data_IF_779747280532
#
_entry.id   IF_779747280532
#
_cell.length_a   1.000
_cell.length_b   1.000
_cell.length_c   1.000
_cell.angle_alpha   90.00
_cell.angle_beta   90.00
_cell.angle_gamma   90.00
#
_symmetry.space_group_name_H-M   'P 1'
#
loop_
_entity.id
_entity.type
_entity.pdbx_description
1 polymer ?
2 non-polymer ?
3 non-polymer ?
4 water ?
#
# COMPACT_ATOMS: atom_id res chain seq x y z
N UNK A 1 7.88 0.49 -0.64
CA UNK A 1 8.78 0.82 0.49
C UNK A 1 9.95 -0.16 0.66
N UNK A 2 9.89 -1.36 0.10
CA UNK A 2 10.83 -2.49 0.25
C UNK A 2 10.57 -3.53 -0.86
N UNK A 3 11.35 -4.64 -0.96
CA UNK A 3 11.35 -5.53 -2.14
C UNK A 3 10.05 -6.31 -2.41
N UNK A 4 9.25 -6.50 -1.36
CA UNK A 4 7.89 -7.09 -1.47
C UNK A 4 6.98 -6.14 -2.23
N UNK A 5 6.99 -4.88 -1.83
CA UNK A 5 6.20 -3.82 -2.48
C UNK A 5 6.69 -3.59 -3.93
N UNK A 6 7.98 -3.69 -4.17
CA UNK A 6 8.57 -3.64 -5.53
C UNK A 6 7.97 -4.72 -6.46
N UNK A 7 7.95 -5.97 -6.04
CA UNK A 7 7.39 -7.07 -6.86
C UNK A 7 5.88 -6.82 -7.08
N UNK A 8 5.15 -6.48 -6.01
CA UNK A 8 3.70 -6.18 -6.10
C UNK A 8 3.44 -5.09 -7.13
N UNK A 9 4.17 -3.98 -7.04
CA UNK A 9 4.01 -2.86 -7.99
C UNK A 9 4.27 -3.31 -9.42
N UNK A 10 5.30 -4.09 -9.63
CA UNK A 10 5.64 -4.58 -10.99
C UNK A 10 4.47 -5.39 -11.57
N UNK A 11 3.80 -6.19 -10.75
CA UNK A 11 2.60 -6.95 -11.18
C UNK A 11 1.45 -6.01 -11.44
N UNK A 12 1.16 -5.08 -10.54
CA UNK A 12 0.02 -4.17 -10.72
C UNK A 12 0.16 -3.32 -11.97
N UNK A 13 1.38 -2.84 -12.25
CA UNK A 13 1.58 -1.82 -13.34
C UNK A 13 1.41 -2.46 -14.71
N UNK A 14 1.56 -3.76 -14.87
CA UNK A 14 1.49 -4.40 -16.18
C UNK A 14 0.42 -5.49 -16.28
N UNK A 15 0.01 -6.10 -15.18
CA UNK A 15 -0.82 -7.34 -15.23
C UNK A 15 -2.16 -7.13 -14.54
N UNK A 16 -2.65 -5.92 -14.39
CA UNK A 16 -4.02 -5.71 -13.85
C UNK A 16 -4.83 -4.79 -14.73
N UNK A 17 -6.16 -5.00 -14.69
CA UNK A 17 -7.16 -4.11 -15.30
C UNK A 17 -8.25 -3.90 -14.24
N UNK A 18 -9.07 -2.90 -14.45
CA UNK A 18 -10.28 -2.71 -13.61
C UNK A 18 -11.43 -3.42 -14.34
N UNK A 19 -12.00 -4.43 -13.71
CA UNK A 19 -13.15 -5.18 -14.29
C UNK A 19 -14.44 -4.73 -13.60
N UNK A 20 -15.48 -4.49 -14.39
CA UNK A 20 -16.80 -4.08 -13.86
C UNK A 20 -17.87 -5.06 -14.37
N UNK A 21 -18.57 -5.71 -13.45
CA UNK A 21 -19.75 -6.56 -13.73
C UNK A 21 -20.96 -5.86 -13.07
N UNK A 22 -22.11 -6.50 -13.15
CA UNK A 22 -23.34 -6.00 -12.46
C UNK A 22 -23.23 -6.15 -10.97
N UNK A 23 -22.23 -6.89 -10.46
CA UNK A 23 -21.98 -7.12 -9.02
C UNK A 23 -20.91 -6.18 -8.48
N UNK A 24 -20.30 -5.29 -9.28
CA UNK A 24 -19.33 -4.31 -8.78
C UNK A 24 -18.09 -4.13 -9.66
N UNK A 25 -17.16 -3.33 -9.15
CA UNK A 25 -15.81 -3.12 -9.70
C UNK A 25 -14.81 -3.99 -8.95
N UNK A 26 -13.95 -4.69 -9.69
CA UNK A 26 -12.97 -5.65 -9.13
C UNK A 26 -11.58 -5.37 -9.73
N UNK A 27 -10.55 -5.53 -8.91
CA UNK A 27 -9.19 -5.76 -9.40
C UNK A 27 -9.25 -7.07 -10.19
N UNK A 28 -8.66 -7.06 -11.39
CA UNK A 28 -8.60 -8.30 -12.23
C UNK A 28 -7.15 -8.50 -12.65
N UNK A 29 -6.63 -9.66 -12.33
CA UNK A 29 -5.27 -10.11 -12.71
C UNK A 29 -5.26 -10.75 -14.10
N UNK A 30 -4.49 -10.17 -15.03
CA UNK A 30 -4.20 -10.82 -16.32
C UNK A 30 -3.02 -11.76 -16.18
N UNK A 31 -3.12 -12.98 -16.69
CA UNK A 31 -2.10 -14.03 -16.43
C UNK A 31 -1.23 -14.26 -17.68
N UNK A 32 -1.84 -14.33 -18.87
CA UNK A 32 -1.11 -14.52 -20.15
C UNK A 32 -2.13 -14.32 -21.25
N UNK A 33 -1.63 -13.96 -22.45
CA UNK A 33 -2.49 -13.82 -23.66
C UNK A 33 -3.69 -12.93 -23.27
N UNK A 34 -4.93 -13.40 -23.46
CA UNK A 34 -6.12 -12.58 -23.14
C UNK A 34 -6.84 -13.25 -21.95
N UNK A 35 -6.12 -14.00 -21.13
CA UNK A 35 -6.67 -14.80 -20.01
C UNK A 35 -6.42 -14.05 -18.71
N UNK A 36 -7.50 -13.86 -17.95
CA UNK A 36 -7.46 -13.16 -16.65
C UNK A 36 -8.24 -13.97 -15.63
N UNK A 37 -8.16 -13.56 -14.36
CA UNK A 37 -8.95 -14.21 -13.28
C UNK A 37 -9.71 -13.15 -12.48
N UNK A 38 -10.77 -13.62 -11.83
CA UNK A 38 -11.66 -12.72 -11.03
C UNK A 38 -12.37 -13.62 -10.05
N UNK A 39 -12.77 -13.11 -8.86
CA UNK A 39 -13.58 -13.97 -7.97
C UNK A 39 -14.90 -14.40 -8.62
N UNK A 40 -15.29 -15.67 -8.39
CA UNK A 40 -16.50 -16.22 -9.05
C UNK A 40 -17.76 -15.42 -8.63
N UNK A 41 -17.77 -14.86 -7.43
CA UNK A 41 -18.92 -14.01 -7.01
C UNK A 41 -19.07 -12.72 -7.81
N UNK A 42 -18.12 -12.36 -8.67
CA UNK A 42 -18.32 -11.24 -9.62
C UNK A 42 -19.41 -11.55 -10.64
N UNK A 43 -19.80 -12.83 -10.82
CA UNK A 43 -20.86 -13.27 -11.77
C UNK A 43 -20.58 -12.74 -13.18
N UNK A 44 -19.46 -13.12 -13.74
CA UNK A 44 -19.09 -12.67 -15.10
C UNK A 44 -20.14 -13.20 -16.09
N UNK A 45 -20.59 -12.33 -17.00
CA UNK A 45 -21.54 -12.73 -18.04
C UNK A 45 -20.93 -12.73 -19.42
N UNK A 46 -21.71 -12.44 -20.45
CA UNK A 46 -21.28 -12.48 -21.85
C UNK A 46 -20.49 -11.20 -22.22
N UNK A 47 -20.71 -10.12 -21.46
CA UNK A 47 -20.08 -8.79 -21.63
C UNK A 47 -19.57 -8.34 -20.25
N UNK A 48 -18.38 -7.74 -20.24
CA UNK A 48 -17.77 -7.17 -19.03
C UNK A 48 -17.17 -5.80 -19.43
N UNK A 49 -17.01 -4.88 -18.50
CA UNK A 49 -16.26 -3.63 -18.77
C UNK A 49 -14.83 -3.81 -18.26
N UNK A 50 -13.84 -3.46 -19.10
CA UNK A 50 -12.41 -3.59 -18.79
C UNK A 50 -11.82 -2.18 -18.93
N UNK A 51 -11.42 -1.54 -17.83
CA UNK A 51 -10.94 -0.12 -17.87
C UNK A 51 -12.03 0.74 -18.52
N UNK A 52 -13.30 0.50 -18.20
CA UNK A 52 -14.50 1.27 -18.63
C UNK A 52 -14.82 1.10 -20.12
N UNK A 53 -14.31 0.05 -20.76
CA UNK A 53 -14.63 -0.26 -22.17
C UNK A 53 -15.37 -1.60 -22.28
N UNK A 54 -16.47 -1.57 -23.01
CA UNK A 54 -17.32 -2.76 -23.24
C UNK A 54 -16.54 -3.84 -23.96
N UNK A 55 -16.44 -5.03 -23.36
CA UNK A 55 -15.58 -6.13 -23.85
C UNK A 55 -16.39 -7.44 -23.85
N UNK A 56 -16.40 -8.14 -24.97
CA UNK A 56 -17.01 -9.46 -25.07
C UNK A 56 -16.19 -10.45 -24.29
N UNK A 57 -16.87 -11.36 -23.60
CA UNK A 57 -16.25 -12.50 -22.88
C UNK A 57 -16.24 -13.71 -23.83
N UNK A 58 -15.07 -14.16 -24.25
CA UNK A 58 -14.94 -15.31 -25.19
C UNK A 58 -15.18 -16.62 -24.45
N UNK A 59 -14.80 -16.72 -23.16
CA UNK A 59 -15.02 -17.92 -22.35
C UNK A 59 -14.95 -17.50 -20.88
N UNK A 60 -15.71 -18.14 -20.00
CA UNK A 60 -15.61 -17.94 -18.53
C UNK A 60 -15.79 -19.31 -17.86
N UNK A 61 -14.87 -19.72 -17.01
CA UNK A 61 -14.99 -21.02 -16.33
C UNK A 61 -14.81 -20.84 -14.83
N UNK A 62 -15.85 -21.12 -14.06
CA UNK A 62 -15.81 -21.09 -12.60
C UNK A 62 -15.16 -22.36 -12.12
N UNK A 63 -13.95 -22.31 -11.59
CA UNK A 63 -13.19 -23.53 -11.21
C UNK A 63 -13.77 -24.19 -9.96
N UNK A 64 -13.73 -25.52 -9.97
CA UNK A 64 -14.10 -26.36 -8.83
C UNK A 64 -13.04 -27.45 -8.71
N UNK A 65 -12.74 -27.93 -7.53
CA UNK A 65 -11.79 -29.05 -7.40
C UNK A 65 -12.46 -30.39 -7.79
N UNK A 66 -11.66 -31.45 -7.74
CA UNK A 66 -12.15 -32.73 -8.33
C UNK A 66 -13.20 -33.38 -7.43
N UNK A 67 -13.32 -32.94 -6.18
CA UNK A 67 -14.49 -33.21 -5.28
C UNK A 67 -15.71 -32.33 -5.63
N UNK A 68 -15.70 -31.52 -6.69
CA UNK A 68 -16.83 -30.68 -7.11
C UNK A 68 -17.08 -29.66 -5.97
N UNK A 69 -16.01 -29.16 -5.34
CA UNK A 69 -16.11 -28.06 -4.35
C UNK A 69 -15.66 -26.73 -4.99
N UNK A 70 -16.38 -25.66 -4.73
CA UNK A 70 -16.06 -24.30 -5.21
C UNK A 70 -14.59 -23.95 -4.89
N UNK A 71 -13.88 -23.34 -5.88
CA UNK A 71 -12.54 -22.74 -5.61
C UNK A 71 -12.59 -21.20 -5.64
N UNK A 72 -13.71 -20.60 -6.05
CA UNK A 72 -13.95 -19.14 -6.03
C UNK A 72 -13.12 -18.39 -7.09
N UNK A 73 -12.49 -19.12 -8.01
CA UNK A 73 -11.72 -18.51 -9.12
C UNK A 73 -12.52 -18.69 -10.40
N UNK A 74 -12.79 -17.63 -11.14
CA UNK A 74 -13.29 -17.71 -12.52
C UNK A 74 -12.15 -17.28 -13.48
N UNK A 75 -11.83 -18.12 -14.44
CA UNK A 75 -10.86 -17.82 -15.52
C UNK A 75 -11.66 -17.26 -16.68
N UNK A 76 -11.30 -16.07 -17.12
CA UNK A 76 -12.02 -15.33 -18.18
C UNK A 76 -11.09 -15.12 -19.37
N UNK A 77 -11.54 -15.46 -20.57
CA UNK A 77 -10.81 -15.06 -21.79
C UNK A 77 -11.54 -13.86 -22.39
N UNK A 78 -10.83 -12.76 -22.55
CA UNK A 78 -11.40 -11.46 -22.97
C UNK A 78 -11.21 -11.26 -24.48
N UNK A 79 -12.20 -10.72 -25.19
CA UNK A 79 -12.03 -10.27 -26.59
C UNK A 79 -11.35 -8.90 -26.62
N UNK A 80 -10.10 -8.89 -26.23
CA UNK A 80 -9.28 -7.66 -26.09
C UNK A 80 -8.27 -7.64 -27.25
N UNK A 81 -7.83 -6.44 -27.64
CA UNK A 81 -6.90 -6.28 -28.77
C UNK A 81 -5.44 -6.32 -28.33
N UNK A 82 -5.15 -6.71 -27.09
CA UNK A 82 -3.80 -6.60 -26.52
C UNK A 82 -3.63 -7.80 -25.59
N UNK A 83 -2.47 -8.44 -25.59
CA UNK A 83 -2.11 -9.53 -24.64
C UNK A 83 -1.50 -8.98 -23.35
N UNK A 84 -1.68 -9.72 -22.27
CA UNK A 84 -0.94 -9.52 -21.02
C UNK A 84 0.46 -10.07 -21.14
N UNK A 85 1.39 -9.44 -20.43
CA UNK A 85 2.70 -10.06 -20.12
C UNK A 85 2.42 -11.45 -19.53
N UNK A 86 3.12 -12.47 -19.95
CA UNK A 86 2.97 -13.82 -19.43
C UNK A 86 3.66 -13.88 -18.07
N UNK A 87 2.89 -14.08 -17.02
CA UNK A 87 3.42 -14.21 -15.62
C UNK A 87 3.18 -15.61 -15.07
N UNK A 88 2.93 -16.60 -15.89
CA UNK A 88 2.69 -17.98 -15.38
C UNK A 88 3.88 -18.53 -14.63
N UNK A 89 5.11 -18.09 -14.93
CA UNK A 89 6.29 -18.60 -14.23
C UNK A 89 6.39 -18.07 -12.80
N UNK A 90 5.55 -17.11 -12.41
CA UNK A 90 5.49 -16.62 -11.01
C UNK A 90 4.42 -17.33 -10.17
N UNK A 91 3.72 -18.30 -10.74
CA UNK A 91 2.62 -19.01 -10.03
C UNK A 91 3.22 -20.21 -9.33
N UNK A 92 2.82 -20.46 -8.08
CA UNK A 92 3.23 -21.66 -7.37
C UNK A 92 2.69 -22.92 -8.03
N UNK A 93 3.42 -24.02 -7.86
CA UNK A 93 2.97 -25.31 -8.40
C UNK A 93 2.10 -26.07 -7.38
N UNK A 94 2.28 -25.83 -6.08
CA UNK A 94 1.55 -26.59 -5.04
C UNK A 94 0.97 -25.67 -3.98
N UNK A 95 0.06 -26.22 -3.18
CA UNK A 95 -0.54 -25.54 -2.02
C UNK A 95 0.57 -25.33 -0.99
N UNK A 96 0.61 -24.17 -0.36
CA UNK A 96 1.70 -23.83 0.58
C UNK A 96 1.26 -22.72 1.50
N UNK A 97 2.06 -22.53 2.55
CA UNK A 97 2.04 -21.34 3.45
C UNK A 97 3.14 -20.37 2.99
N UNK A 98 3.04 -19.10 3.36
CA UNK A 98 3.97 -18.05 2.90
C UNK A 98 4.28 -17.08 4.01
N UNK A 99 5.46 -16.46 3.94
CA UNK A 99 5.72 -15.30 4.81
C UNK A 99 5.67 -13.98 4.02
N UNK A 100 5.31 -12.92 4.71
CA UNK A 100 5.57 -11.53 4.31
C UNK A 100 4.91 -11.28 2.95
N UNK A 101 3.60 -11.44 2.89
CA UNK A 101 2.84 -11.19 1.64
C UNK A 101 2.33 -9.75 1.60
N UNK A 102 2.00 -9.28 0.40
CA UNK A 102 1.37 -7.98 0.12
C UNK A 102 0.08 -8.26 -0.66
N UNK A 103 -0.97 -7.56 -0.28
CA UNK A 103 -2.26 -7.50 -1.01
C UNK A 103 -2.35 -6.18 -1.74
N UNK A 104 -2.54 -6.21 -3.05
CA UNK A 104 -2.55 -5.00 -3.91
C UNK A 104 -3.88 -4.88 -4.65
N UNK A 105 -4.47 -3.69 -4.61
CA UNK A 105 -5.78 -3.39 -5.18
C UNK A 105 -5.68 -2.17 -6.05
N UNK A 106 -6.40 -2.17 -7.17
CA UNK A 106 -6.48 -0.98 -8.02
C UNK A 106 -7.89 -0.86 -8.57
N UNK A 107 -8.70 0.04 -8.00
CA UNK A 107 -10.07 0.32 -8.49
C UNK A 107 -10.28 1.83 -8.41
N UNK A 108 -11.44 2.31 -8.89
CA UNK A 108 -11.92 3.71 -8.68
C UNK A 108 -11.98 4.06 -7.18
N UNK A 109 -12.39 3.16 -6.32
CA UNK A 109 -12.56 3.39 -4.86
C UNK A 109 -11.17 3.39 -4.20
N UNK A 110 -10.28 2.48 -4.61
CA UNK A 110 -8.96 2.25 -3.98
C UNK A 110 -7.86 2.17 -5.03
N UNK A 111 -7.41 3.30 -5.62
CA UNK A 111 -6.33 3.30 -6.57
C UNK A 111 -4.97 3.16 -5.88
N UNK A 112 -4.08 2.36 -6.48
CA UNK A 112 -2.67 2.29 -6.01
C UNK A 112 -2.61 1.90 -4.55
N UNK A 113 -3.42 0.93 -4.13
CA UNK A 113 -3.48 0.48 -2.74
C UNK A 113 -2.58 -0.74 -2.57
N UNK A 114 -1.74 -0.74 -1.54
CA UNK A 114 -0.85 -1.86 -1.17
C UNK A 114 -0.93 -2.10 0.32
N UNK A 115 -1.10 -3.33 0.76
CA UNK A 115 -1.25 -3.68 2.21
C UNK A 115 -0.29 -4.78 2.57
N UNK A 116 0.69 -4.60 3.50
CA UNK A 116 1.50 -5.70 3.99
C UNK A 116 0.65 -6.52 4.97
N UNK A 117 0.28 -7.73 4.56
CA UNK A 117 -0.64 -8.58 5.38
C UNK A 117 0.10 -9.55 6.26
N UNK A 118 1.41 -9.74 6.11
CA UNK A 118 2.23 -10.63 6.94
C UNK A 118 2.11 -12.07 6.52
N UNK A 119 2.09 -12.94 7.49
CA UNK A 119 2.10 -14.41 7.28
C UNK A 119 0.77 -14.87 6.64
N UNK A 120 0.90 -15.77 5.69
CA UNK A 120 -0.27 -16.37 4.98
C UNK A 120 -0.34 -17.88 5.28
N UNK A 121 -1.46 -18.32 5.85
CA UNK A 121 -1.71 -19.72 6.24
C UNK A 121 -2.43 -20.45 5.09
N UNK A 122 -2.00 -21.66 4.75
CA UNK A 122 -2.85 -22.60 3.98
C UNK A 122 -4.01 -23.01 4.88
N UNK A 123 -5.10 -22.30 4.80
CA UNK A 123 -6.27 -22.45 5.69
C UNK A 123 -7.08 -23.69 5.25
N UNK A 124 -7.26 -23.85 3.96
CA UNK A 124 -7.98 -24.99 3.36
C UNK A 124 -9.44 -24.68 3.16
N UNK A 125 -10.27 -25.31 3.99
CA UNK A 125 -11.73 -25.22 3.89
C UNK A 125 -12.23 -23.92 4.53
N UNK A 126 -13.15 -23.25 3.85
CA UNK A 126 -13.85 -22.06 4.37
C UNK A 126 -15.28 -22.11 3.87
N UNK A 127 -16.21 -21.82 4.76
CA UNK A 127 -17.62 -21.55 4.38
C UNK A 127 -17.70 -20.07 4.03
N UNK A 128 -17.55 -19.78 2.76
CA UNK A 128 -17.43 -18.42 2.23
C UNK A 128 -18.80 -17.93 1.76
N UNK A 129 -19.42 -17.00 2.52
CA UNK A 129 -20.77 -16.52 2.16
C UNK A 129 -21.80 -17.65 2.07
N UNK A 130 -21.66 -18.68 2.90
CA UNK A 130 -22.54 -19.88 2.84
C UNK A 130 -22.08 -20.95 1.86
N UNK A 131 -21.01 -20.72 1.08
CA UNK A 131 -20.60 -21.68 0.03
C UNK A 131 -19.35 -22.42 0.48
N UNK A 132 -19.36 -23.76 0.67
CA UNK A 132 -18.15 -24.50 0.99
C UNK A 132 -17.07 -24.24 -0.10
N UNK A 133 -15.89 -23.83 0.34
CA UNK A 133 -14.80 -23.41 -0.58
C UNK A 133 -13.51 -24.10 -0.13
N UNK A 134 -12.66 -24.51 -1.08
CA UNK A 134 -11.36 -25.16 -0.78
C UNK A 134 -10.19 -24.25 -1.25
N UNK A 135 -8.99 -24.63 -0.85
CA UNK A 135 -7.72 -23.97 -1.25
C UNK A 135 -7.69 -22.51 -0.85
N UNK A 136 -8.19 -22.21 0.34
CA UNK A 136 -8.19 -20.83 0.88
C UNK A 136 -6.91 -20.54 1.67
N UNK A 137 -6.33 -19.39 1.37
CA UNK A 137 -5.21 -18.77 2.11
C UNK A 137 -5.83 -17.76 3.08
N UNK A 138 -5.23 -17.67 4.26
CA UNK A 138 -5.71 -16.67 5.27
C UNK A 138 -4.56 -15.77 5.73
N UNK A 139 -4.90 -14.52 5.99
CA UNK A 139 -3.97 -13.51 6.57
C UNK A 139 -4.76 -12.70 7.58
N UNK A 140 -4.03 -12.24 8.59
CA UNK A 140 -4.64 -11.60 9.76
C UNK A 140 -4.61 -10.13 9.48
N UNK A 141 -5.41 -9.67 8.53
CA UNK A 141 -5.63 -8.23 8.26
C UNK A 141 -7.12 -7.98 8.06
N UNK A 142 -7.68 -6.90 8.68
CA UNK A 142 -9.08 -6.50 8.54
C UNK A 142 -9.41 -5.84 7.18
N UNK A 143 -9.43 -6.72 6.16
CA UNK A 143 -9.79 -6.37 4.76
C UNK A 143 -11.28 -5.96 4.69
N UNK A 144 -11.61 -5.11 3.72
CA UNK A 144 -12.91 -4.41 3.59
C UNK A 144 -13.47 -4.68 2.21
N UNK A 145 -14.76 -4.37 2.08
CA UNK A 145 -15.45 -4.26 0.77
C UNK A 145 -14.59 -3.34 -0.11
N UNK A 146 -14.48 -3.72 -1.37
CA UNK A 146 -13.67 -3.06 -2.40
C UNK A 146 -12.34 -3.75 -2.67
N UNK A 147 -11.95 -4.77 -1.88
CA UNK A 147 -10.62 -5.40 -2.05
C UNK A 147 -10.72 -6.75 -2.80
N UNK A 148 -11.92 -7.24 -3.15
CA UNK A 148 -12.06 -8.55 -3.84
C UNK A 148 -11.40 -8.41 -5.22
N UNK A 149 -10.65 -9.46 -5.55
CA UNK A 149 -9.85 -9.52 -6.78
C UNK A 149 -8.44 -9.05 -6.52
N UNK A 150 -8.19 -8.43 -5.34
CA UNK A 150 -6.85 -7.93 -5.05
C UNK A 150 -5.84 -9.03 -5.20
N UNK A 151 -4.63 -8.68 -5.60
CA UNK A 151 -3.57 -9.67 -5.89
C UNK A 151 -2.74 -9.91 -4.64
N UNK A 152 -2.53 -11.15 -4.26
CA UNK A 152 -1.64 -11.51 -3.13
C UNK A 152 -0.30 -12.01 -3.69
N UNK A 153 0.79 -11.35 -3.27
CA UNK A 153 2.15 -11.67 -3.79
C UNK A 153 3.09 -11.88 -2.61
N UNK A 154 4.14 -12.63 -2.88
CA UNK A 154 5.40 -12.52 -2.11
C UNK A 154 6.45 -12.03 -3.11
N UNK A 155 7.71 -11.84 -2.68
CA UNK A 155 8.83 -11.67 -3.67
C UNK A 155 8.85 -12.90 -4.59
N UNK A 156 8.66 -12.64 -5.85
CA UNK A 156 8.85 -13.60 -6.90
C UNK A 156 7.66 -14.48 -7.06
N UNK A 157 6.59 -14.41 -6.22
CA UNK A 157 5.42 -15.28 -6.47
C UNK A 157 4.08 -14.54 -6.40
N UNK A 158 3.22 -14.87 -7.36
CA UNK A 158 1.79 -14.43 -7.35
C UNK A 158 0.98 -15.61 -6.82
N UNK A 159 0.45 -15.49 -5.59
CA UNK A 159 -0.02 -16.71 -4.87
C UNK A 159 -1.57 -16.79 -4.77
N UNK A 160 -2.30 -15.72 -5.00
CA UNK A 160 -3.76 -15.79 -4.81
C UNK A 160 -4.45 -14.48 -5.15
N UNK A 161 -5.78 -14.54 -5.14
CA UNK A 161 -6.65 -13.35 -5.29
C UNK A 161 -7.62 -13.29 -4.10
N UNK A 162 -7.75 -12.09 -3.55
CA UNK A 162 -8.61 -11.85 -2.36
C UNK A 162 -10.09 -12.12 -2.71
N UNK A 163 -10.77 -12.90 -1.86
CA UNK A 163 -12.19 -13.31 -2.13
C UNK A 163 -13.11 -13.01 -0.94
N UNK A 164 -12.59 -12.64 0.22
CA UNK A 164 -13.47 -12.33 1.37
C UNK A 164 -12.77 -12.04 2.66
N UNK A 165 -13.57 -11.84 3.71
CA UNK A 165 -12.99 -11.56 5.04
C UNK A 165 -14.07 -11.68 6.11
N UNK A 166 -13.68 -11.73 7.38
CA UNK A 166 -14.65 -11.86 8.51
C UNK A 166 -14.53 -10.64 9.45
N UNK A 167 -13.92 -9.56 9.02
CA UNK A 167 -13.71 -8.38 9.88
C UNK A 167 -12.34 -8.35 10.51
N UNK A 168 -11.75 -9.49 10.88
CA UNK A 168 -10.40 -9.56 11.47
C UNK A 168 -9.37 -10.29 10.56
N UNK A 169 -9.84 -11.29 9.80
CA UNK A 169 -9.01 -12.07 8.83
C UNK A 169 -9.48 -11.76 7.40
N UNK A 170 -8.55 -11.95 6.47
CA UNK A 170 -8.84 -11.91 5.02
C UNK A 170 -8.52 -13.25 4.42
N UNK A 171 -9.20 -13.55 3.32
CA UNK A 171 -9.13 -14.85 2.65
C UNK A 171 -8.92 -14.64 1.13
N UNK A 172 -7.97 -15.45 0.62
CA UNK A 172 -7.68 -15.46 -0.82
C UNK A 172 -7.84 -16.87 -1.38
N UNK A 173 -8.27 -16.96 -2.62
CA UNK A 173 -8.23 -18.23 -3.37
C UNK A 173 -6.84 -18.44 -3.93
N UNK A 174 -6.27 -19.63 -3.78
CA UNK A 174 -4.97 -19.95 -4.36
C UNK A 174 -4.97 -19.80 -5.86
N UNK A 175 -3.84 -19.36 -6.42
CA UNK A 175 -3.55 -19.54 -7.86
C UNK A 175 -2.46 -20.60 -7.97
N UNK A 176 -2.69 -21.56 -8.81
CA UNK A 176 -1.75 -22.63 -9.09
C UNK A 176 -1.42 -22.63 -10.59
N UNK A 177 -0.16 -22.94 -10.89
CA UNK A 177 0.31 -23.01 -12.28
C UNK A 177 -0.59 -23.93 -13.13
N UNK A 178 -1.06 -25.04 -12.55
CA UNK A 178 -1.86 -26.05 -13.28
C UNK A 178 -3.20 -25.51 -13.76
N UNK A 179 -3.69 -24.39 -13.23
CA UNK A 179 -4.95 -23.81 -13.73
C UNK A 179 -4.78 -23.19 -15.14
N UNK A 180 -3.55 -22.91 -15.57
CA UNK A 180 -3.26 -22.06 -16.78
C UNK A 180 -2.32 -22.73 -17.78
N UNK A 181 -2.29 -24.05 -17.78
CA UNK A 181 -1.69 -24.84 -18.90
C UNK A 181 -2.69 -24.76 -20.09
N UNK B 2 -11.55 6.67 0.69
CA UNK B 2 -12.72 7.51 0.25
C UNK B 2 -12.46 8.99 0.46
N UNK B 3 -13.12 9.67 1.44
CA UNK B 3 -12.64 10.95 1.95
C UNK B 3 -11.18 10.77 2.40
N UNK B 4 -10.87 9.68 3.11
CA UNK B 4 -9.51 9.32 3.53
C UNK B 4 -8.54 9.17 2.35
N UNK B 5 -8.88 8.36 1.34
CA UNK B 5 -8.03 8.18 0.13
C UNK B 5 -7.97 9.47 -0.68
N UNK B 6 -9.09 10.20 -0.81
CA UNK B 6 -9.09 11.55 -1.44
C UNK B 6 -8.10 12.45 -0.68
N UNK B 7 -8.17 12.47 0.64
CA UNK B 7 -7.31 13.35 1.46
C UNK B 7 -5.83 12.95 1.27
N UNK B 8 -5.54 11.67 1.37
CA UNK B 8 -4.15 11.19 1.21
C UNK B 8 -3.64 11.61 -0.16
N UNK B 9 -4.44 11.43 -1.23
CA UNK B 9 -4.02 11.84 -2.59
C UNK B 9 -3.80 13.33 -2.74
N UNK B 10 -4.67 14.17 -2.13
CA UNK B 10 -4.59 15.65 -2.18
C UNK B 10 -3.29 16.14 -1.53
N UNK B 11 -2.93 15.51 -0.41
CA UNK B 11 -1.64 15.85 0.24
C UNK B 11 -0.45 15.33 -0.57
N UNK B 12 -0.54 14.10 -1.09
CA UNK B 12 0.51 13.52 -1.99
C UNK B 12 0.77 14.49 -3.14
N UNK B 13 -0.27 14.85 -3.87
CA UNK B 13 -0.17 15.58 -5.16
C UNK B 13 0.47 16.96 -4.97
N UNK B 14 0.06 17.72 -3.96
CA UNK B 14 0.53 19.11 -3.83
C UNK B 14 1.67 19.28 -2.80
N UNK B 15 1.76 18.40 -1.80
CA UNK B 15 2.64 18.64 -0.64
C UNK B 15 3.76 17.60 -0.48
N UNK B 16 3.93 16.63 -1.37
CA UNK B 16 4.94 15.56 -1.19
C UNK B 16 5.97 15.68 -2.35
N UNK B 17 7.26 15.75 -2.02
CA UNK B 17 8.36 15.76 -3.00
C UNK B 17 9.31 14.59 -2.73
N UNK B 18 10.20 14.30 -3.69
CA UNK B 18 11.25 13.27 -3.49
C UNK B 18 12.52 13.99 -3.03
N UNK B 19 12.98 13.71 -1.82
CA UNK B 19 14.23 14.30 -1.31
C UNK B 19 15.32 13.23 -1.42
N UNK B 20 16.50 13.64 -1.90
CA UNK B 20 17.68 12.74 -2.00
C UNK B 20 18.85 13.40 -1.27
N UNK B 21 19.24 12.77 -0.16
CA UNK B 21 20.44 13.08 0.64
C UNK B 21 21.55 12.12 0.19
N UNK B 22 22.73 12.24 0.81
CA UNK B 22 23.85 11.29 0.65
C UNK B 22 23.33 9.85 0.81
N UNK B 23 22.28 9.64 1.61
CA UNK B 23 21.81 8.27 1.99
C UNK B 23 20.80 7.73 0.96
N UNK B 24 20.29 8.59 0.08
CA UNK B 24 19.36 8.19 -0.99
C UNK B 24 18.02 8.87 -0.83
N UNK B 25 16.94 8.18 -1.17
CA UNK B 25 15.66 8.90 -1.40
C UNK B 25 14.69 8.67 -0.23
N UNK B 26 14.01 9.79 0.07
CA UNK B 26 13.03 9.88 1.16
C UNK B 26 11.80 10.62 0.64
N UNK B 27 10.62 10.14 1.06
CA UNK B 27 9.37 10.89 0.90
C UNK B 27 9.43 12.15 1.80
N UNK B 28 9.32 13.32 1.26
CA UNK B 28 9.44 14.57 2.04
C UNK B 28 8.08 15.27 1.99
N UNK B 29 7.63 15.78 3.13
CA UNK B 29 6.41 16.59 3.23
C UNK B 29 6.76 18.07 3.30
N UNK B 30 6.28 18.85 2.33
CA UNK B 30 6.31 20.29 2.46
C UNK B 30 5.11 20.82 3.22
N UNK B 31 5.37 21.72 4.17
CA UNK B 31 4.34 22.13 5.17
C UNK B 31 3.81 23.54 4.83
N UNK B 32 4.67 24.46 4.54
CA UNK B 32 4.30 25.87 4.16
C UNK B 32 5.54 26.58 3.66
N UNK B 33 5.38 27.69 2.90
CA UNK B 33 6.55 28.47 2.42
C UNK B 33 7.59 27.53 1.82
N UNK B 34 8.86 27.58 2.29
CA UNK B 34 9.93 26.64 1.82
C UNK B 34 10.35 25.70 2.95
N UNK B 35 9.43 25.42 3.84
CA UNK B 35 9.64 24.58 5.05
C UNK B 35 9.08 23.20 4.82
N UNK B 36 9.90 22.17 5.02
CA UNK B 36 9.53 20.77 4.83
C UNK B 36 10.07 19.93 6.00
N UNK B 37 9.63 18.70 6.08
CA UNK B 37 10.08 17.74 7.11
C UNK B 37 10.52 16.44 6.46
N UNK B 38 11.44 15.79 7.17
CA UNK B 38 12.09 14.53 6.70
C UNK B 38 12.54 13.84 7.98
N UNK B 39 12.64 12.50 8.01
CA UNK B 39 13.22 11.85 9.19
C UNK B 39 14.65 12.30 9.47
N UNK B 40 14.99 12.40 10.77
CA UNK B 40 16.38 12.80 11.16
C UNK B 40 17.42 11.81 10.60
N UNK B 41 17.09 10.52 10.48
CA UNK B 41 18.07 9.53 10.00
C UNK B 41 18.41 9.76 8.53
N UNK B 42 17.72 10.66 7.78
CA UNK B 42 18.09 10.99 6.39
C UNK B 42 19.45 11.72 6.30
N UNK B 43 19.90 12.30 7.42
CA UNK B 43 21.23 12.96 7.54
C UNK B 43 21.33 14.08 6.49
N UNK B 44 20.41 15.04 6.58
CA UNK B 44 20.38 16.23 5.71
C UNK B 44 21.67 17.03 5.90
N UNK B 45 22.25 17.41 4.78
CA UNK B 45 23.48 18.22 4.78
C UNK B 45 23.22 19.62 4.33
N UNK B 46 24.26 20.21 3.74
CA UNK B 46 24.21 21.61 3.25
C UNK B 46 23.41 21.68 1.95
N UNK B 47 23.41 20.59 1.18
CA UNK B 47 22.71 20.54 -0.13
C UNK B 47 21.89 19.24 -0.13
N UNK B 48 20.75 19.30 -0.81
CA UNK B 48 19.81 18.17 -0.98
C UNK B 48 19.30 18.21 -2.41
N UNK B 49 18.84 17.05 -2.92
CA UNK B 49 18.13 17.02 -4.21
C UNK B 49 16.62 16.95 -3.94
N UNK B 50 15.88 17.82 -4.61
CA UNK B 50 14.38 17.92 -4.47
C UNK B 50 13.82 17.66 -5.88
N UNK B 51 13.18 16.51 -6.09
CA UNK B 51 12.72 16.07 -7.43
C UNK B 51 13.89 16.16 -8.43
N UNK B 52 15.08 15.75 -8.01
CA UNK B 52 16.31 15.55 -8.82
C UNK B 52 16.98 16.90 -9.12
N UNK B 53 16.57 17.99 -8.46
CA UNK B 53 17.16 19.34 -8.55
C UNK B 53 18.07 19.61 -7.33
N UNK B 54 19.35 19.87 -7.55
CA UNK B 54 20.31 20.33 -6.50
C UNK B 54 19.77 21.59 -5.82
N UNK B 55 19.61 21.56 -4.47
CA UNK B 55 18.89 22.61 -3.68
C UNK B 55 19.68 22.88 -2.40
N UNK B 56 20.06 24.13 -2.17
CA UNK B 56 20.73 24.52 -0.92
C UNK B 56 19.71 24.35 0.21
N UNK B 57 20.17 23.75 1.29
CA UNK B 57 19.38 23.73 2.56
C UNK B 57 19.82 24.92 3.41
N UNK B 58 18.95 25.90 3.57
CA UNK B 58 19.30 27.15 4.30
C UNK B 58 19.40 26.87 5.80
N UNK B 59 18.58 25.93 6.31
CA UNK B 59 18.48 25.67 7.75
C UNK B 59 17.98 24.22 7.90
N UNK B 60 18.53 23.51 8.88
CA UNK B 60 18.04 22.18 9.29
C UNK B 60 18.01 22.14 10.81
N UNK B 61 16.88 21.72 11.36
CA UNK B 61 16.69 21.55 12.82
C UNK B 61 16.28 20.11 13.11
N UNK B 62 17.14 19.37 13.80
CA UNK B 62 16.84 18.01 14.29
C UNK B 62 16.02 18.17 15.57
N UNK B 63 14.71 18.04 15.51
CA UNK B 63 13.82 18.45 16.61
C UNK B 63 14.01 17.57 17.86
N UNK B 64 13.95 18.25 19.00
CA UNK B 64 13.95 17.63 20.34
C UNK B 64 12.86 18.32 21.16
N UNK B 65 12.27 17.63 22.13
CA UNK B 65 11.22 18.24 22.97
C UNK B 65 11.85 18.91 24.19
N UNK B 66 11.00 19.40 25.07
CA UNK B 66 11.47 20.19 26.23
C UNK B 66 12.06 19.30 27.33
N UNK B 67 11.96 17.97 27.23
CA UNK B 67 12.74 17.04 28.05
C UNK B 67 14.14 16.82 27.42
N UNK B 68 14.44 17.52 26.31
CA UNK B 68 15.70 17.33 25.56
C UNK B 68 15.81 15.89 25.04
N UNK B 69 14.70 15.37 24.52
CA UNK B 69 14.63 14.04 23.92
C UNK B 69 14.37 14.17 22.42
N UNK B 70 15.05 13.34 21.67
CA UNK B 70 14.89 13.23 20.20
C UNK B 70 13.42 13.03 19.84
N UNK B 71 12.99 13.67 18.74
CA UNK B 71 11.64 13.44 18.11
C UNK B 71 11.78 12.79 16.70
N UNK B 72 12.98 12.68 16.16
CA UNK B 72 13.28 12.01 14.87
C UNK B 72 12.72 12.78 13.66
N UNK B 73 12.30 14.01 13.84
CA UNK B 73 11.86 14.92 12.72
C UNK B 73 12.95 15.93 12.54
N UNK B 74 13.36 16.16 11.31
CA UNK B 74 14.19 17.30 10.92
C UNK B 74 13.36 18.28 10.09
N UNK B 75 13.27 19.54 10.53
CA UNK B 75 12.62 20.62 9.78
C UNK B 75 13.68 21.26 8.92
N UNK B 76 13.42 21.40 7.63
CA UNK B 76 14.38 22.05 6.70
C UNK B 76 13.73 23.30 6.08
N UNK B 77 14.57 24.30 5.82
CA UNK B 77 14.21 25.53 5.02
C UNK B 77 15.00 25.47 3.72
N UNK B 78 14.30 25.35 2.59
CA UNK B 78 14.93 25.07 1.28
C UNK B 78 15.14 26.38 0.49
N UNK B 79 16.26 26.50 -0.23
CA UNK B 79 16.51 27.60 -1.21
C UNK B 79 15.88 27.25 -2.57
N UNK B 80 14.56 27.45 -2.72
CA UNK B 80 13.80 27.17 -3.97
C UNK B 80 12.66 28.18 -4.15
N UNK B 81 12.33 28.47 -5.42
CA UNK B 81 11.34 29.52 -5.77
C UNK B 81 9.95 29.09 -5.35
N UNK B 82 9.62 27.82 -5.59
CA UNK B 82 8.30 27.21 -5.32
C UNK B 82 7.99 27.32 -3.83
N UNK B 83 6.78 27.78 -3.50
CA UNK B 83 6.25 27.76 -2.13
C UNK B 83 5.30 26.56 -2.01
N UNK B 84 5.33 25.85 -0.88
CA UNK B 84 4.41 24.73 -0.60
C UNK B 84 3.04 25.29 -0.20
N UNK B 85 1.99 24.64 -0.70
CA UNK B 85 0.59 24.89 -0.23
C UNK B 85 0.56 24.74 1.31
N UNK B 86 0.13 25.77 2.04
CA UNK B 86 0.08 25.75 3.53
C UNK B 86 -0.91 24.68 3.99
N UNK B 87 -0.45 23.72 4.82
CA UNK B 87 -1.27 22.63 5.38
C UNK B 87 -1.17 22.64 6.90
N UNK B 88 -0.70 23.76 7.48
CA UNK B 88 -0.54 23.80 8.97
C UNK B 88 -1.87 23.60 9.70
N UNK B 89 -2.99 24.01 9.06
CA UNK B 89 -4.33 23.83 9.65
C UNK B 89 -4.77 22.37 9.71
N UNK B 90 -4.07 21.44 9.02
CA UNK B 90 -4.36 19.99 9.09
C UNK B 90 -3.50 19.21 10.11
N UNK B 91 -2.66 19.95 10.83
CA UNK B 91 -1.77 19.32 11.85
C UNK B 91 -2.49 19.25 13.18
N UNK B 92 -2.46 18.10 13.85
CA UNK B 92 -3.01 17.97 15.21
C UNK B 92 -2.33 18.96 16.18
N UNK B 93 -3.16 19.48 17.10
CA UNK B 93 -2.66 20.37 18.19
C UNK B 93 -2.09 19.55 19.33
N UNK B 94 -2.59 18.34 19.54
CA UNK B 94 -2.25 17.46 20.70
C UNK B 94 -1.88 16.05 20.21
N UNK B 95 -1.19 15.31 21.08
CA UNK B 95 -0.92 13.86 20.93
C UNK B 95 -2.25 13.14 20.97
N UNK B 96 -2.43 12.12 20.13
CA UNK B 96 -3.72 11.39 20.05
C UNK B 96 -3.53 10.01 19.41
N UNK B 97 -4.55 9.16 19.54
CA UNK B 97 -4.73 7.89 18.81
C UNK B 97 -5.65 8.18 17.62
N UNK B 98 -5.59 7.34 16.58
CA UNK B 98 -6.35 7.55 15.34
C UNK B 98 -6.83 6.21 14.77
N UNK B 99 -7.89 6.29 13.96
CA UNK B 99 -8.37 5.13 13.17
C UNK B 99 -8.23 5.39 11.67
N UNK B 100 -8.12 4.32 10.91
CA UNK B 100 -8.34 4.37 9.46
C UNK B 100 -7.26 5.26 8.81
N UNK B 101 -6.00 5.12 9.23
CA UNK B 101 -4.91 5.95 8.66
C UNK B 101 -4.35 5.32 7.36
N UNK B 102 -3.74 6.18 6.56
CA UNK B 102 -3.11 5.85 5.27
C UNK B 102 -1.66 6.39 5.34
N UNK B 103 -0.73 5.54 4.94
CA UNK B 103 0.70 5.88 4.77
C UNK B 103 0.94 6.03 3.27
N UNK B 104 1.42 7.19 2.84
CA UNK B 104 1.61 7.52 1.42
C UNK B 104 3.09 7.73 1.10
N UNK B 105 3.60 6.84 0.22
CA UNK B 105 5.04 6.76 -0.18
C UNK B 105 5.23 7.39 -1.54
N UNK B 106 6.28 8.16 -1.71
CA UNK B 106 6.55 8.78 -3.00
C UNK B 106 8.08 8.88 -3.18
N UNK B 107 8.65 7.97 -3.99
CA UNK B 107 10.07 8.00 -4.39
C UNK B 107 10.16 7.69 -5.88
N UNK B 108 11.38 7.68 -6.41
CA UNK B 108 11.56 7.29 -7.85
C UNK B 108 11.18 5.83 -8.03
N UNK B 109 11.45 5.00 -7.06
CA UNK B 109 11.16 3.55 -7.08
C UNK B 109 9.68 3.26 -6.84
N UNK B 110 9.02 4.06 -5.97
CA UNK B 110 7.65 3.84 -5.45
C UNK B 110 6.87 5.13 -5.67
N UNK B 111 6.48 5.48 -6.90
CA UNK B 111 5.79 6.72 -7.15
C UNK B 111 4.33 6.61 -6.68
N UNK B 112 3.75 7.60 -6.09
CA UNK B 112 2.27 7.39 -5.77
C UNK B 112 1.83 5.98 -5.24
N UNK B 113 2.28 5.48 -4.07
CA UNK B 113 1.88 4.22 -3.40
C UNK B 113 1.10 4.51 -2.08
N UNK B 114 -0.06 3.93 -1.83
CA UNK B 114 -0.94 4.22 -0.65
C UNK B 114 -1.09 2.95 0.14
N UNK B 115 -0.72 2.97 1.42
CA UNK B 115 -0.70 1.80 2.33
C UNK B 115 -1.65 2.04 3.47
N UNK B 116 -2.87 1.48 3.46
CA UNK B 116 -3.83 1.61 4.55
C UNK B 116 -3.14 0.88 5.70
N UNK B 117 -2.93 1.57 6.79
CA UNK B 117 -2.30 0.94 7.99
C UNK B 117 -3.34 0.71 9.08
N UNK B 118 -4.47 1.44 9.02
CA UNK B 118 -5.60 1.23 9.95
C UNK B 118 -5.34 1.94 11.26
N UNK B 119 -5.42 1.18 12.35
CA UNK B 119 -5.42 1.74 13.72
C UNK B 119 -4.02 2.24 14.07
N UNK B 120 -3.97 3.48 14.54
CA UNK B 120 -2.70 4.15 14.96
C UNK B 120 -2.79 4.44 16.47
N UNK B 121 -1.80 3.94 17.21
CA UNK B 121 -1.71 4.14 18.68
C UNK B 121 -0.68 5.24 18.99
N UNK B 122 -0.99 6.12 19.94
CA UNK B 122 0.00 6.95 20.66
C UNK B 122 0.89 6.03 21.52
N UNK B 123 2.00 5.57 20.97
CA UNK B 123 2.91 4.54 21.55
C UNK B 123 3.83 5.26 22.55
N UNK B 124 4.25 6.48 22.22
CA UNK B 124 5.08 7.33 23.08
C UNK B 124 6.56 7.05 22.94
N UNK B 125 7.16 6.45 23.98
CA UNK B 125 8.62 6.27 24.05
C UNK B 125 9.03 5.10 23.18
N UNK B 126 10.12 5.26 22.42
CA UNK B 126 10.74 4.17 21.67
C UNK B 126 12.25 4.37 21.68
N UNK B 127 13.00 3.31 21.94
CA UNK B 127 14.46 3.31 21.70
C UNK B 127 14.68 3.00 20.23
N UNK B 128 14.90 4.03 19.43
CA UNK B 128 14.98 3.88 17.96
C UNK B 128 16.44 3.88 17.50
N UNK B 129 16.95 2.70 17.14
CA UNK B 129 18.35 2.58 16.73
C UNK B 129 19.31 2.96 17.83
N UNK B 130 18.91 2.78 19.09
CA UNK B 130 19.78 3.14 20.22
C UNK B 130 19.52 4.55 20.76
N UNK B 131 18.66 5.36 20.12
CA UNK B 131 18.36 6.73 20.57
C UNK B 131 16.98 6.79 21.22
N UNK B 132 16.86 7.23 22.49
CA UNK B 132 15.58 7.43 23.13
C UNK B 132 14.78 8.49 22.33
N UNK B 133 13.52 8.15 22.02
CA UNK B 133 12.66 8.97 21.13
C UNK B 133 11.27 9.10 21.76
N UNK B 134 10.67 10.30 21.61
CA UNK B 134 9.32 10.56 22.11
C UNK B 134 8.34 10.71 20.94
N UNK B 135 7.06 10.71 21.32
CA UNK B 135 5.91 11.05 20.44
C UNK B 135 5.87 10.09 19.25
N UNK B 136 6.09 8.83 19.46
CA UNK B 136 5.98 7.80 18.42
C UNK B 136 4.52 7.33 18.31
N UNK B 137 4.03 7.31 17.07
CA UNK B 137 2.77 6.61 16.66
C UNK B 137 3.10 5.21 16.16
N UNK B 138 2.27 4.22 16.48
CA UNK B 138 2.54 2.84 16.07
C UNK B 138 1.31 2.28 15.31
N UNK B 139 1.61 1.53 14.28
CA UNK B 139 0.60 0.75 13.50
C UNK B 139 1.21 -0.60 13.16
N UNK B 140 0.32 -1.59 12.90
CA UNK B 140 0.78 -2.91 12.43
C UNK B 140 1.50 -2.69 11.10
N UNK B 141 2.59 -3.37 10.86
CA UNK B 141 3.41 -3.23 9.62
C UNK B 141 4.30 -4.46 9.53
N UNK B 142 3.71 -5.64 9.20
CA UNK B 142 4.43 -6.92 9.28
C UNK B 142 5.30 -7.21 8.04
N UNK B 143 6.30 -6.36 7.83
CA UNK B 143 7.17 -6.28 6.65
C UNK B 143 8.44 -5.55 7.14
N UNK B 144 9.55 -5.87 6.53
CA UNK B 144 10.80 -5.09 6.73
C UNK B 144 10.81 -4.11 5.55
N UNK B 145 10.45 -2.87 5.82
CA UNK B 145 10.52 -1.72 4.89
C UNK B 145 11.93 -1.08 4.95
N UNK B 146 12.34 -0.47 3.84
CA UNK B 146 13.53 0.41 3.78
C UNK B 146 13.29 1.76 4.44
N UNK B 147 14.21 2.67 4.20
CA UNK B 147 14.34 3.95 4.95
C UNK B 147 13.40 5.03 4.42
N UNK B 148 12.80 4.89 3.24
CA UNK B 148 12.30 6.05 2.48
C UNK B 148 11.11 6.72 3.20
N UNK B 149 10.40 5.97 4.01
CA UNK B 149 9.28 6.55 4.80
C UNK B 149 8.11 7.03 3.95
N UNK B 150 7.32 7.96 4.51
CA UNK B 150 6.06 8.35 3.93
C UNK B 150 5.19 9.12 4.91
N UNK B 151 4.13 9.69 4.39
CA UNK B 151 3.27 10.63 5.14
C UNK B 151 2.07 9.86 5.66
N UNK B 152 1.75 10.00 6.94
CA UNK B 152 0.58 9.34 7.57
C UNK B 152 -0.56 10.36 7.74
N UNK B 153 -1.71 10.02 7.15
CA UNK B 153 -2.94 10.87 7.15
C UNK B 153 -4.12 10.07 7.68
N UNK B 154 -5.08 10.82 8.21
CA UNK B 154 -6.47 10.33 8.47
C UNK B 154 -7.38 11.20 7.61
N UNK B 155 -8.69 11.00 7.68
CA UNK B 155 -9.60 12.00 7.06
C UNK B 155 -9.39 13.27 7.87
N UNK B 156 -8.91 14.30 7.21
CA UNK B 156 -8.81 15.67 7.68
C UNK B 156 -7.55 16.04 8.40
N UNK B 157 -6.64 15.09 8.68
CA UNK B 157 -5.42 15.44 9.43
C UNK B 157 -4.16 14.81 8.81
N UNK B 158 -3.09 15.58 8.91
CA UNK B 158 -1.72 15.05 8.60
C UNK B 158 -1.02 14.76 9.93
N UNK B 159 -0.90 13.50 10.29
CA UNK B 159 -0.62 13.15 11.72
C UNK B 159 0.86 12.81 11.94
N UNK B 160 1.64 12.42 10.94
CA UNK B 160 3.03 11.98 11.21
C UNK B 160 3.75 11.61 9.95
N UNK B 161 5.04 11.32 10.10
CA UNK B 161 5.89 10.78 9.02
C UNK B 161 6.53 9.52 9.51
N UNK B 162 6.59 8.48 8.66
CA UNK B 162 7.14 7.16 9.00
C UNK B 162 8.66 7.22 9.24
N UNK B 163 9.11 6.73 10.39
CA UNK B 163 10.54 6.84 10.77
C UNK B 163 11.20 5.48 10.99
N UNK B 164 10.46 4.38 11.13
CA UNK B 164 11.11 3.07 11.39
C UNK B 164 10.12 1.95 11.62
N UNK B 165 10.63 0.80 12.04
CA UNK B 165 9.79 -0.38 12.26
C UNK B 165 10.62 -1.55 12.73
N UNK B 166 9.97 -2.60 13.26
CA UNK B 166 10.68 -3.74 13.93
C UNK B 166 10.30 -5.06 13.24
N UNK B 167 9.77 -5.02 12.01
CA UNK B 167 9.29 -6.19 11.21
C UNK B 167 7.86 -6.63 11.52
N UNK B 168 7.26 -6.16 12.60
CA UNK B 168 5.89 -6.42 13.06
C UNK B 168 5.09 -5.11 13.10
N UNK B 169 5.74 -4.07 13.65
CA UNK B 169 5.09 -2.76 13.85
C UNK B 169 5.85 -1.72 13.04
N UNK B 170 5.15 -0.68 12.65
CA UNK B 170 5.68 0.50 11.99
C UNK B 170 5.50 1.70 12.92
N UNK B 171 6.47 2.63 12.81
CA UNK B 171 6.55 3.79 13.74
C UNK B 171 6.64 5.08 12.93
N UNK B 172 5.87 6.06 13.34
CA UNK B 172 5.85 7.41 12.77
C UNK B 172 6.13 8.41 13.89
N UNK B 173 6.84 9.47 13.57
CA UNK B 173 6.98 10.65 14.41
C UNK B 173 5.74 11.52 14.26
N UNK B 174 5.17 11.96 15.39
CA UNK B 174 4.00 12.86 15.36
C UNK B 174 4.38 14.17 14.70
N UNK B 175 3.46 14.75 13.90
CA UNK B 175 3.56 16.16 13.53
C UNK B 175 2.53 16.94 14.38
N UNK B 176 2.98 18.01 14.99
CA UNK B 176 2.10 18.87 15.85
C UNK B 176 2.15 20.26 15.29
N UNK B 177 1.02 20.97 15.45
CA UNK B 177 0.89 22.33 14.92
C UNK B 177 1.97 23.25 15.50
N UNK B 178 2.27 23.02 16.78
CA UNK B 178 3.23 23.90 17.50
C UNK B 178 4.65 23.81 16.96
N UNK B 179 4.99 22.81 16.14
CA UNK B 179 6.36 22.74 15.58
C UNK B 179 6.65 23.82 14.52
N UNK B 180 5.55 24.41 13.98
CA UNK B 180 5.61 25.30 12.78
C UNK B 180 4.97 26.68 13.04
N UNK B 181 4.53 26.94 14.26
CA UNK B 181 4.20 28.33 14.70
C UNK B 181 5.51 29.12 14.91
X LIG C 1 0.64 -2.14 -20.37
X LIG C 1 1.54 -1.05 -19.83
X LIG C 1 -0.32 -1.37 -21.65
X LIG C 1 -0.66 -2.37 -19.17
X LIG D 1 24.77 14.26 -3.11
X LIG D 1 23.24 12.71 -3.83
X LIG D 1 23.49 15.50 -1.37
X LIG D 1 24.51 13.21 -3.95
X LIG D 1 25.09 12.87 -6.35
X LIG D 1 22.74 11.87 -4.55
X LIG D 1 25.54 12.76 -4.90
X LIG D 1 23.71 14.43 -2.41
X LIG D 1 22.63 13.43 -2.66
X LIG D 1 22.87 16.53 -1.88
X LIG D 1 22.79 15.08 -0.36
X LIG D 1 24.62 15.92 -0.86
X LIG E 1 9.68 26.04 11.65
X LIG E 1 10.83 26.88 11.07
X LIG E 1 8.19 26.72 10.98
X LIG E 1 9.46 26.57 13.34
#
# INVERSE_FOLDING_TARGET
>A
MGPGFDFAQAIMKKNTVIARTEKGEFTMLGVYDRVAVIPTHASVGEIIYINDVETRVLDACALRDLTDTNLEITIVKLDRNQKFRDIRHFLPRCEDDYNDAVLSVHTSKFPNMYIPVGQVTNYGFLNLGGTPTHRILMYNFPTRAGQCGGVVTTTGKVIGIHVGGNGAQGFAAMLLHSYFTD
>B
MGPGFDFAQAIMKKNTVIARTEKGEFTMLGVYDRVAVIPTHASVGEIIYINDVETRVLDACALRDLTDTNLEITIVKLDRNQKFRDIRHFLPRCEDDYNDAVLSVHTSKFPNMYIPVGQVTNYGFLNLGGTPTHRILMYNFPTRAGQCGGVVTTTGKVIGIHVGGNGAQGFAAMLLHSYFTD
>C hetero
1 DMS S O C1 C2
>D hetero
1 TWC N1 C4 C5 N C O C1 C2 C3 F F1 F2
>E hetero
1 DMS S O C1 C2
#
